data_IF_851797994826
#
_entry.id   IF_851797994826
#
_cell.length_a   1.000
_cell.length_b   1.000
_cell.length_c   1.000
_cell.angle_alpha   90.00
_cell.angle_beta   90.00
_cell.angle_gamma   90.00
#
_symmetry.space_group_name_H-M   'P 1'
#
loop_
_entity.id
_entity.type
_entity.pdbx_description
1 polymer ?
#
# COMPACT_ATOMS: atom_id res chain seq x y z
N UNK A 1 8.95 1.26 33.52
CA UNK A 1 7.96 1.36 32.70
C UNK A 1 7.89 0.73 31.44
N UNK A 2 8.65 1.01 30.30
CA UNK A 2 8.64 0.03 28.98
C UNK A 2 8.55 -1.62 29.05
N UNK A 3 9.42 -1.96 30.11
CA UNK A 3 10.75 -2.95 29.89
C UNK A 3 9.71 -3.74 30.73
N UNK A 4 9.31 -3.33 32.11
CA UNK A 4 8.37 -4.12 32.70
C UNK A 4 6.68 -4.30 31.74
N UNK A 5 5.96 -3.84 30.93
CA UNK A 5 5.14 -3.97 30.17
C UNK A 5 5.80 -4.81 29.33
N UNK A 6 6.93 -4.81 28.53
CA UNK A 6 7.06 -6.23 27.66
C UNK A 6 7.19 -6.99 28.27
N UNK A 7 7.86 -6.86 29.46
CA UNK A 7 7.84 -8.66 30.44
C UNK A 7 6.40 -9.04 30.37
N UNK A 8 5.45 -8.36 30.44
CA UNK A 8 3.83 -8.67 30.82
C UNK A 8 3.06 -9.35 29.45
N UNK A 9 3.96 -8.13 28.35
CA UNK A 9 3.25 -8.69 26.79
C UNK A 9 3.60 -9.81 26.90
N UNK A 10 5.22 -10.37 26.80
CA UNK A 10 5.48 -11.62 26.44
C UNK A 10 4.72 -12.61 27.13
N UNK A 11 4.62 -12.66 28.62
CA UNK A 11 4.14 -13.76 29.62
C UNK A 11 2.86 -13.96 29.06
N UNK A 12 1.88 -13.18 28.59
CA UNK A 12 0.61 -12.94 28.05
C UNK A 12 0.77 -13.76 26.58
N UNK A 13 1.69 -13.35 25.77
CA UNK A 13 1.84 -14.07 24.82
C UNK A 13 1.72 -15.77 24.72
N UNK A 14 2.76 -16.22 25.79
CA UNK A 14 3.31 -17.44 25.97
C UNK A 14 2.72 -18.39 26.33
N UNK A 15 1.64 -17.27 27.70
CA UNK A 15 0.23 -18.12 28.19
C UNK A 15 -0.68 -18.63 27.31
N UNK A 16 -0.89 -17.44 26.21
CA UNK A 16 -2.34 -17.89 25.08
C UNK A 16 -1.23 -18.94 24.22
N UNK A 17 0.08 -19.03 23.60
CA UNK A 17 0.48 -20.31 22.79
C UNK A 17 0.22 -21.88 23.59
N UNK A 18 0.61 -21.42 24.84
CA UNK A 18 0.43 -22.50 25.72
C UNK A 18 -0.98 -22.93 25.87
N UNK A 19 -2.11 -22.57 25.23
CA UNK A 19 -3.77 -22.85 25.35
C UNK A 19 -4.33 -22.46 26.29
N UNK A 20 -3.92 -21.02 26.93
CA UNK A 20 -4.82 -20.36 27.46
C UNK A 20 -5.97 -19.27 26.79
N UNK A 21 -7.14 -19.59 27.28
CA UNK A 21 -8.02 -18.89 27.02
C UNK A 21 -7.81 -17.03 26.47
N UNK A 22 -8.56 -16.26 25.62
CA UNK A 22 -8.62 -15.15 25.63
C UNK A 22 -8.74 -14.04 26.95
N UNK A 23 -10.27 -14.81 27.60
CA UNK A 23 -10.69 -13.96 28.75
C UNK A 23 -9.97 -14.11 29.93
N UNK A 24 -8.90 -15.31 29.72
CA UNK A 24 -8.49 -15.80 30.94
C UNK A 24 -7.37 -14.57 31.40
N UNK A 25 -6.77 -14.09 30.36
CA UNK A 25 -5.59 -12.55 30.08
C UNK A 25 -5.92 -11.48 30.32
N UNK A 26 -7.03 -11.64 29.84
CA UNK A 26 -8.35 -9.89 29.32
C UNK A 26 -7.83 -9.21 30.75
N UNK A 27 -7.67 -9.28 31.89
CA UNK A 27 -8.06 -8.65 32.93
C UNK A 27 -6.82 -8.04 33.75
N UNK A 28 -5.75 -8.97 33.09
CA UNK A 28 -4.08 -8.69 32.99
C UNK A 28 -3.71 -7.81 32.43
N UNK A 29 -4.16 -7.84 31.06
CA UNK A 29 -3.62 -6.94 29.85
C UNK A 29 -4.37 -5.89 30.11
N UNK A 30 -5.87 -5.24 30.25
CA UNK A 30 -6.34 -4.33 30.79
C UNK A 30 -5.79 -3.37 32.00
N UNK A 31 -5.66 -4.04 32.67
CA UNK A 31 -4.73 -3.60 34.23
C UNK A 31 -3.06 -3.07 33.66
N UNK A 32 -2.40 -3.53 32.72
CA UNK A 32 -1.06 -3.08 32.40
C UNK A 32 -1.07 -2.38 31.03
N UNK A 33 -2.24 -2.58 30.48
CA UNK A 33 -1.92 -1.46 28.92
C UNK A 33 -2.82 -0.93 29.11
N UNK A 34 -4.24 -0.42 30.08
CA UNK A 34 -4.79 0.68 29.89
C UNK A 34 -3.89 1.82 29.23
N UNK A 35 -4.67 2.56 28.34
CA UNK A 35 -3.65 4.18 27.92
C UNK A 35 -2.84 4.13 27.36
N UNK A 36 -2.26 2.68 26.88
CA UNK A 36 -1.70 2.24 25.76
C UNK A 36 -1.96 1.97 24.58
N UNK A 37 -1.09 2.68 23.61
CA UNK A 37 -1.75 3.21 22.22
C UNK A 37 -2.16 1.87 21.52
N UNK A 38 -2.21 1.58 20.36
CA UNK A 38 -2.22 0.21 19.49
C UNK A 38 -0.71 0.13 19.00
N UNK A 39 -0.11 1.39 18.13
CA UNK A 39 1.19 1.57 17.86
C UNK A 39 2.00 0.89 19.13
N UNK A 40 2.16 1.29 20.17
CA UNK A 40 3.03 1.30 21.71
C UNK A 40 3.28 -0.55 21.42
N UNK A 41 1.92 -1.05 21.49
CA UNK A 41 1.80 -2.42 21.70
C UNK A 41 2.07 -3.26 20.49
N UNK A 42 1.69 -2.92 19.48
CA UNK A 42 2.67 -3.62 18.25
C UNK A 42 4.74 -3.14 18.19
N UNK A 43 4.99 -2.17 18.49
CA UNK A 43 6.36 -1.65 19.03
C UNK A 43 6.80 -2.74 20.02
N UNK A 44 6.10 -2.97 20.99
CA UNK A 44 6.56 -4.46 22.00
C UNK A 44 6.72 -5.36 21.48
N UNK A 45 5.69 -5.60 20.78
CA UNK A 45 5.71 -7.15 19.85
C UNK A 45 6.55 -7.33 18.73
N UNK A 46 7.18 -6.29 18.30
CA UNK A 46 7.88 -6.25 17.46
C UNK A 46 9.58 -6.32 18.54
N UNK A 47 9.81 -5.50 19.64
CA UNK A 47 10.56 -6.06 20.40
C UNK A 47 11.00 -7.30 21.04
N UNK A 48 10.01 -8.32 21.28
CA UNK A 48 9.42 -9.35 21.32
C UNK A 48 10.10 -10.82 19.98
N UNK A 49 9.84 -10.69 19.13
CA UNK A 49 9.84 -10.58 17.96
C UNK A 49 11.08 -11.39 17.59
N UNK A 50 12.09 -9.75 17.43
CA UNK A 50 13.89 -9.47 17.95
C UNK A 50 14.48 -9.95 18.84
N UNK A 51 14.41 -10.74 20.00
CA UNK A 51 14.50 -10.82 21.03
C UNK A 51 15.08 -12.63 20.70
N UNK A 52 15.66 -13.21 21.68
CA UNK A 52 15.88 -14.88 22.15
C UNK A 52 14.52 -15.63 22.81
N UNK A 53 13.33 -14.62 22.68
CA UNK A 53 12.22 -15.25 23.64
C UNK A 53 11.71 -16.43 23.22
N UNK A 54 12.17 -16.79 21.92
CA UNK A 54 11.27 -18.38 21.30
C UNK A 54 9.67 -17.73 21.24
N UNK A 55 8.96 -17.03 20.96
CA UNK A 55 8.27 -15.95 19.95
C UNK A 55 8.06 -16.30 19.04
N UNK A 56 7.16 -17.09 17.98
CA UNK A 56 7.27 -17.06 16.75
C UNK A 56 6.52 -16.24 15.94
N UNK A 57 6.49 -15.86 15.21
CA UNK A 57 5.60 -14.58 14.12
C UNK A 57 3.64 -15.54 14.40
N UNK A 58 4.19 -17.10 13.96
CA UNK A 58 3.08 -17.64 13.60
C UNK A 58 1.75 -17.42 15.19
N UNK A 59 2.71 -17.70 16.30
CA UNK A 59 2.05 -17.32 17.72
C UNK A 59 1.71 -16.01 17.82
N UNK A 60 2.32 -15.08 17.33
CA UNK A 60 1.34 -13.78 17.34
C UNK A 60 0.25 -13.75 16.75
N UNK A 61 0.18 -14.34 15.39
CA UNK A 61 -1.04 -14.81 14.51
C UNK A 61 -2.15 -15.29 15.01
N UNK A 62 -1.90 -16.58 15.35
CA UNK A 62 -2.90 -17.31 16.44
C UNK A 62 -3.82 -16.19 17.51
N UNK A 63 -3.37 -15.63 17.67
CA UNK A 63 -3.64 -14.05 18.62
C UNK A 63 -4.74 -13.24 18.00
N UNK A 64 -4.85 -12.96 16.55
CA UNK A 64 -5.60 -12.38 15.59
C UNK A 64 -7.14 -12.25 16.40
N UNK A 65 -7.85 -13.12 16.90
CA UNK A 65 -9.09 -13.00 17.41
C UNK A 65 -9.42 -12.47 19.11
N UNK A 66 -7.98 -12.53 19.37
CA UNK A 66 -7.69 -12.28 20.96
C UNK A 66 -7.18 -10.76 21.04
N UNK A 67 -6.46 -9.81 20.17
CA UNK A 67 -6.44 -8.97 19.59
C UNK A 67 -7.69 -7.72 19.08
N UNK A 68 -8.30 -8.38 18.34
CA UNK A 68 -9.28 -8.00 18.03
C UNK A 68 -10.37 -7.07 19.29
N UNK A 69 -10.43 -8.26 20.22
CA UNK A 69 -11.69 -8.35 21.09
C UNK A 69 -10.55 -7.57 22.73
N UNK A 70 -9.33 -7.70 23.07
CA UNK A 70 -8.35 -7.26 23.57
C UNK A 70 -8.61 -5.01 23.66
N UNK A 71 -8.34 -4.83 21.85
CA UNK A 71 -8.28 -3.65 21.59
C UNK A 71 -9.55 -3.16 21.43
N UNK A 72 -10.76 -3.63 21.52
CA UNK A 72 -12.09 -3.47 22.04
C UNK A 72 -12.83 -2.35 22.91
N UNK A 73 -11.97 -2.21 24.01
CA UNK A 73 -11.90 -1.54 24.81
C UNK A 73 -10.99 -0.56 25.39
N UNK A 74 -9.71 -1.11 24.93
CA UNK A 74 -8.47 0.05 25.47
C UNK A 74 -8.59 1.28 24.51
N UNK A 75 -9.27 1.09 23.07
CA UNK A 75 -9.57 2.63 22.10
C UNK A 75 -11.00 3.39 22.38
N UNK A 76 -10.79 3.28 23.27
CA UNK A 76 -12.28 4.52 23.34
C UNK A 76 -11.41 5.96 23.39
N UNK A 77 -11.25 6.25 21.84
CA UNK A 77 -11.28 7.97 21.93
C UNK A 77 -10.72 8.33 20.84
N UNK A 78 -10.31 7.51 19.98
CA UNK A 78 -9.58 7.86 18.41
C UNK A 78 -10.64 8.35 17.63
N UNK A 79 -11.40 9.38 17.92
CA UNK A 79 -12.47 10.03 16.50
C UNK A 79 -11.38 10.94 15.82
N UNK A 80 -10.90 10.31 14.69
CA UNK A 80 -10.23 11.23 13.73
C UNK A 80 -11.23 12.07 12.95
N UNK A 81 -11.34 13.61 12.99
CA UNK A 81 -12.45 13.95 12.48
C UNK A 81 -12.44 13.74 11.02
N UNK A 82 -13.65 13.52 9.93
CA UNK A 82 -14.12 13.78 8.67
C UNK A 82 -13.89 12.14 8.36
N UNK A 83 -13.64 11.06 9.23
CA UNK A 83 -13.49 9.33 8.97
C UNK A 83 -14.96 9.06 8.32
N UNK A 84 -15.86 9.42 9.01
CA UNK A 84 -17.37 8.99 8.82
C UNK A 84 -17.69 9.52 7.53
N UNK A 85 -17.25 10.78 6.51
CA UNK A 85 -17.69 11.21 5.33
C UNK A 85 -17.26 10.03 4.13
N UNK A 86 -18.31 10.14 3.22
CA UNK A 86 -18.52 8.85 2.58
C UNK A 86 -17.54 8.99 1.24
N UNK A 87 -16.62 9.57 1.79
CA UNK A 87 -15.49 9.88 0.20
C UNK A 87 -14.12 9.66 1.27
N UNK A 88 -13.95 9.40 2.50
CA UNK A 88 -12.99 8.92 2.98
C UNK A 88 -12.46 7.47 3.10
N UNK A 89 -11.30 7.23 2.75
CA UNK A 89 -10.46 6.23 2.06
C UNK A 89 -10.99 4.35 3.54
N UNK A 90 -11.07 5.11 4.70
CA UNK A 90 -11.47 4.28 6.02
C UNK A 90 -13.20 3.99 5.50
N UNK A 91 -14.05 4.75 5.40
CA UNK A 91 -15.25 4.76 4.90
C UNK A 91 -15.68 3.48 3.64
N UNK A 92 -14.91 3.91 2.51
CA UNK A 92 -14.59 2.94 1.79
C UNK A 92 -14.42 1.97 2.01
N UNK A 93 -13.14 1.60 2.43
CA UNK A 93 -13.01 0.23 3.07
C UNK A 93 -13.95 -0.79 3.87
N UNK A 94 -14.55 -0.13 5.64
CA UNK A 94 -15.75 -0.95 5.78
C UNK A 94 -16.66 -1.17 5.17
N UNK A 95 -17.29 -0.17 3.82
CA UNK A 95 -18.55 0.11 3.13
C UNK A 95 -18.40 -1.37 2.14
N UNK A 96 -16.84 -1.51 1.40
CA UNK A 96 -16.34 -2.49 0.86
C UNK A 96 -16.44 -4.23 1.40
N UNK A 97 -15.87 -3.96 2.41
CA UNK A 97 -15.81 -5.06 3.22
C UNK A 97 -17.45 -5.36 3.57
N UNK A 98 -18.58 -4.67 4.27
CA UNK A 98 -19.85 -5.58 4.31
C UNK A 98 -20.31 -5.76 2.94
N UNK A 99 -19.81 -4.70 1.61
CA UNK A 99 -20.67 -5.55 0.73
C UNK A 99 -20.37 -6.74 0.12
N UNK A 100 -18.90 -7.03 0.39
CA UNK A 100 -18.31 -8.54 -0.08
C UNK A 100 -18.43 -9.41 1.06
N UNK A 101 -18.89 -9.00 2.19
CA UNK A 101 -19.57 -10.28 3.11
C UNK A 101 -21.28 -10.66 2.10
N UNK A 102 -21.63 -9.17 2.28
CA UNK A 102 -23.14 -9.82 1.65
C UNK A 102 -22.82 -10.13 0.16
N UNK A 103 -22.04 -10.30 -0.82
CA UNK A 103 -21.94 -10.97 -1.43
C UNK A 103 -21.95 -12.76 -1.42
N UNK A 104 -20.58 -13.03 -0.60
CA UNK A 104 -20.24 -13.94 0.07
C UNK A 104 -21.92 -14.69 0.62
N UNK A 105 -22.72 -14.27 1.32
CA UNK A 105 -24.03 -14.70 1.63
C UNK A 105 -24.45 -15.28 0.72
N UNK A 106 -24.86 -14.56 -0.81
CA UNK A 106 -25.39 -14.83 -1.88
C UNK A 106 -24.65 -15.74 -2.63
N UNK A 107 -23.65 -16.02 -2.88
CA UNK A 107 -22.72 -17.52 -3.05
C UNK A 107 -22.75 -18.65 -2.33
N UNK A 108 -22.82 -18.59 -1.03
CA UNK A 108 -23.56 -19.95 -0.36
C UNK A 108 -24.83 -19.98 -0.53
N UNK A 109 -25.98 -18.96 -0.71
CA UNK A 109 -27.61 -19.44 -0.82
C UNK A 109 -27.42 -19.94 -2.38
N UNK A 110 -26.67 -19.58 -3.13
CA UNK A 110 -26.60 -20.19 -4.98
C UNK A 110 -25.91 -21.37 -4.89
N UNK A 111 -24.84 -21.73 -4.18
CA UNK A 111 -24.66 -23.24 -3.99
C UNK A 111 -25.57 -23.92 -3.25
N UNK A 112 -26.19 -23.80 -2.23
CA UNK A 112 -27.34 -24.49 -1.60
C UNK A 112 -28.65 -24.34 -2.62
N UNK A 113 -28.65 -23.93 -3.60
CA UNK A 113 -30.14 -23.93 -3.73
C UNK A 113 -29.60 -24.60 -5.36
N UNK A 114 -27.95 -24.78 -5.74
CA UNK A 114 -28.01 -25.53 -7.29
C UNK A 114 -27.61 -26.64 -6.85
N UNK A 115 -27.26 -27.25 -5.92
CA UNK A 115 -27.08 -28.74 -5.24
C UNK A 115 -28.68 -29.08 -5.09
N UNK A 116 -29.82 -28.09 -4.49
CA UNK A 116 -30.92 -29.29 -4.35
C UNK A 116 -32.12 -28.85 -5.43
N UNK A 117 -31.74 -28.15 -6.48
CA UNK A 117 -33.02 -27.90 -8.02
C UNK A 117 -32.38 -29.02 -8.71
N UNK A 118 -33.23 -29.62 -9.14
CA UNK A 118 -33.39 -30.92 -10.11
C UNK A 118 -33.97 -30.51 -11.79
N UNK A 119 -34.67 -29.11 -11.76
CA UNK A 119 -35.03 -28.40 -12.83
C UNK A 119 -33.58 -27.66 -13.68
N UNK A 120 -33.35 -28.73 -15.05
CA UNK A 120 -32.34 -28.19 -15.58
C UNK A 120 -31.98 -26.41 -15.76
N UNK A 121 -33.44 -25.94 -16.42
CA UNK A 121 -33.04 -24.88 -17.16
C UNK A 121 -33.50 -23.95 -15.39
N UNK A 122 -33.74 -24.29 -14.43
CA UNK A 122 -33.47 -23.56 -13.57
C UNK A 122 -31.75 -23.43 -12.84
N UNK A 123 -31.35 -24.49 -12.96
CA UNK A 123 -29.40 -24.49 -12.75
C UNK A 123 -29.25 -24.16 -13.42
N UNK A 124 -29.34 -24.31 -14.41
CA UNK A 124 -28.31 -22.69 -15.53
C UNK A 124 -29.01 -21.76 -15.12
N UNK A 125 -29.64 -20.89 -14.71
CA UNK A 125 -30.18 -19.42 -14.44
C UNK A 125 -29.05 -19.78 -13.02
N UNK A 126 -29.04 -20.62 -11.93
CA UNK A 126 -28.68 -20.33 -10.70
C UNK A 126 -27.11 -20.50 -10.73
N UNK A 127 -26.74 -21.31 -11.86
CA UNK A 127 -25.33 -21.05 -12.16
C UNK A 127 -24.64 -19.79 -12.85
N UNK A 128 -25.53 -19.16 -13.61
CA UNK A 128 -25.28 -18.00 -14.33
C UNK A 128 -24.89 -16.71 -13.32
N UNK A 129 -26.27 -16.92 -12.05
CA UNK A 129 -25.88 -16.04 -11.02
C UNK A 129 -24.74 -16.34 -10.44
N UNK A 130 -24.41 -17.50 -9.63
CA UNK A 130 -23.37 -17.97 -9.34
C UNK A 130 -21.96 -17.55 -9.52
N UNK A 131 -22.22 -17.62 -11.27
CA UNK A 131 -20.24 -17.00 -11.66
C UNK A 131 -21.03 -15.32 -11.43
N UNK A 132 -21.86 -14.72 -11.55
CA UNK A 132 -22.27 -13.31 -11.24
C UNK A 132 -21.61 -12.64 -9.91
N UNK A 133 -22.17 -13.48 -9.27
CA UNK A 133 -22.02 -13.34 -7.82
C UNK A 133 -20.80 -13.08 -6.98
N UNK A 134 -19.76 -15.07 -7.78
CA UNK A 134 -18.53 -14.83 -7.24
C UNK A 134 -17.61 -13.35 -8.15
N UNK A 135 -17.84 -12.96 -9.68
CA UNK A 135 -17.46 -12.08 -10.04
C UNK A 135 -17.31 -10.58 -8.98
N UNK A 136 -18.17 -10.52 -8.27
CA UNK A 136 -18.51 -9.46 -7.73
C UNK A 136 -17.61 -9.75 -6.30
N UNK A 137 -17.88 -11.16 -5.93
CA UNK A 137 -16.63 -11.40 -4.65
C UNK A 137 -15.62 -11.20 -5.17
N UNK A 138 -14.63 -11.77 -6.08
CA UNK A 138 -13.42 -11.44 -6.77
C UNK A 138 -12.97 -9.85 -7.17
N UNK A 139 -13.62 -8.56 -7.47
CA UNK A 139 -13.77 -7.75 -7.02
C UNK A 139 -12.27 -7.52 -5.77
N UNK A 140 -12.57 -8.09 -4.72
CA UNK A 140 -11.87 -8.00 -3.29
C UNK A 140 -10.18 -7.72 -3.56
N UNK A 141 -9.35 -8.35 -4.68
CA UNK A 141 -8.26 -8.00 -5.16
C UNK A 141 -8.05 -6.37 -5.63
N UNK A 142 -9.16 -5.71 -5.79
CA UNK A 142 -9.26 -4.03 -6.16
C UNK A 142 -8.28 -3.79 -4.82
N UNK A 143 -9.50 -3.73 -3.58
CA UNK A 143 -9.80 -3.62 -2.23
C UNK A 143 -8.33 -3.77 -1.37
N UNK A 144 -7.87 -5.29 -1.92
CA UNK A 144 -6.52 -5.71 -1.56
C UNK A 144 -5.24 -4.78 -1.74
N UNK A 145 -5.57 -5.07 -3.01
CA UNK A 145 -4.15 -3.61 -4.17
C UNK A 145 -4.02 -2.19 -3.45
N UNK A 146 -5.56 -1.72 -3.58
CA UNK A 146 -5.09 -0.50 -2.62
C UNK A 146 -5.05 -0.64 -1.10
N UNK A 147 -4.78 -1.72 -0.39
CA UNK A 147 -4.48 -1.55 1.17
C UNK A 147 -2.96 -1.89 0.69
N UNK A 148 -2.30 -2.69 -0.34
CA UNK A 148 -1.26 -2.86 -0.14
C UNK A 148 -0.06 -2.06 -1.20
N UNK A 149 -0.84 -1.06 -2.16
CA UNK A 149 -0.18 -0.26 -2.64
C UNK A 149 -0.22 0.94 -1.92
N UNK A 150 -0.96 1.80 -1.54
CA UNK A 150 -1.21 2.87 -0.80
C UNK A 150 -1.42 2.76 0.58
N UNK A 151 -1.51 1.82 1.76
CA UNK A 151 -1.74 1.95 3.11
C UNK A 151 -0.23 1.43 3.57
N UNK A 152 0.13 0.29 3.37
CA UNK A 152 1.61 -0.42 3.56
C UNK A 152 2.49 0.23 3.40
N UNK A 153 2.12 0.95 2.19
CA UNK A 153 3.77 2.07 1.43
C UNK A 153 4.00 3.00 3.22
N UNK A 154 3.15 3.78 3.74
CA UNK A 154 3.17 4.53 4.40
C UNK A 154 2.76 3.89 5.96
N UNK A 155 2.53 3.08 6.28
CA UNK A 155 2.94 2.25 7.63
C UNK A 155 4.16 1.81 7.78
N UNK A 156 4.98 1.17 6.56
CA UNK A 156 6.73 1.20 6.33
C UNK A 156 7.21 2.47 6.54
N UNK A 157 7.04 3.54 5.74
CA UNK A 157 7.47 4.59 6.69
C UNK A 157 7.33 5.19 7.76
N UNK A 158 6.26 4.79 8.33
CA UNK A 158 6.42 5.12 9.66
C UNK A 158 6.94 3.58 10.62
N UNK A 159 7.61 2.44 10.26
CA UNK A 159 8.39 1.84 10.63
C UNK A 159 7.91 0.39 11.17
N UNK A 160 6.45 0.40 10.43
CA UNK A 160 5.76 -0.98 10.30
C UNK A 160 6.00 -2.07 9.45
N UNK A 161 6.45 -2.50 9.28
CA UNK A 161 7.28 -3.09 7.87
C UNK A 161 6.56 -4.61 8.38
N UNK A 162 6.56 -5.32 9.82
CA UNK A 162 6.10 -6.64 9.66
C UNK A 162 4.71 -7.16 9.36
N UNK A 163 3.49 -6.24 10.10
CA UNK A 163 2.29 -6.30 9.78
C UNK A 163 1.48 -6.40 8.20
N UNK A 164 2.47 -5.37 7.34
CA UNK A 164 2.25 -5.63 5.99
C UNK A 164 2.24 -6.61 5.20
N UNK A 165 3.87 -6.96 5.54
CA UNK A 165 4.11 -8.28 4.58
C UNK A 165 3.68 -9.39 5.03
N UNK A 166 3.04 -9.37 6.08
CA UNK A 166 2.65 -10.85 6.80
C UNK A 166 0.84 -10.85 5.79
N UNK A 167 0.07 -9.64 6.06
CA UNK A 167 -1.19 -9.35 5.72
C UNK A 167 -0.85 -9.46 3.95
N UNK A 168 -0.31 -9.51 3.13
CA UNK A 168 0.36 -9.95 1.97
C UNK A 168 0.23 -10.50 1.86
N UNK A 169 0.89 -11.54 2.67
CA UNK A 169 1.11 -12.85 2.28
C UNK A 169 -0.27 -13.96 2.30
N UNK A 170 -1.01 -13.49 3.22
CA UNK A 170 -2.30 -14.28 3.63
C UNK A 170 -3.41 -13.74 2.69
N UNK A 171 -3.09 -12.47 1.69
CA UNK A 171 -3.86 -11.93 0.55
C UNK A 171 -3.41 -12.82 -0.51
N UNK A 172 -2.37 -12.90 -0.81
CA UNK A 172 -1.94 -14.02 -1.57
C UNK A 172 -2.36 -15.19 -1.55
N UNK A 173 -2.93 -15.71 -0.06
CA UNK A 173 -3.34 -16.78 -0.27
C UNK A 173 -4.57 -17.38 -0.62
N UNK A 174 -5.61 -15.86 -0.16
CA UNK A 174 -6.99 -15.69 -0.39
C UNK A 174 -7.26 -16.02 -1.66
N UNK A 175 -6.01 -15.00 -2.54
CA UNK A 175 -5.99 -15.22 -4.29
C UNK A 175 -6.35 -16.57 -4.76
N UNK A 176 -5.06 -17.33 -4.39
CA UNK A 176 -5.16 -18.48 -4.54
C UNK A 176 -6.33 -19.57 -4.10
N UNK A 177 -6.68 -19.43 -2.68
CA UNK A 177 -8.00 -20.00 -2.60
C UNK A 177 -9.23 -19.74 -3.77
N UNK A 178 -9.60 -18.26 -3.83
CA UNK A 178 -10.82 -17.82 -4.90
C UNK A 178 -10.01 -18.38 -6.35
N UNK A 179 -9.21 -18.33 -6.98
CA UNK A 179 -8.84 -18.67 -7.87
C UNK A 179 -9.37 -20.50 -8.22
N UNK A 180 -9.05 -21.09 -7.22
CA UNK A 180 -9.57 -22.89 -7.42
C UNK A 180 -11.06 -22.96 -7.40
N UNK A 181 -11.72 -21.91 -6.35
CA UNK A 181 -12.86 -21.55 -6.34
C UNK A 181 -13.76 -21.22 -7.80
N UNK A 182 -13.09 -20.22 -8.53
CA UNK A 182 -13.80 -19.76 -9.26
C UNK A 182 -13.17 -20.56 -11.19
N UNK A 183 -12.40 -21.38 -11.05
CA UNK A 183 -12.09 -23.00 -11.72
C UNK A 183 -13.26 -23.63 -11.45
N UNK A 184 -13.43 -24.03 -10.43
CA UNK A 184 -14.09 -25.36 -9.85
C UNK A 184 -15.48 -24.89 -10.51
N UNK A 185 -16.01 -23.41 -10.52
CA UNK A 185 -17.34 -23.28 -10.38
C UNK A 185 -17.69 -23.01 -11.98
N UNK A 186 -16.94 -22.91 -12.81
CA UNK A 186 -16.79 -22.49 -14.08
C UNK A 186 -16.96 -23.81 -14.97
N UNK A 187 -16.60 -25.10 -14.30
CA UNK A 187 -16.42 -26.42 -14.89
C UNK A 187 -18.04 -27.27 -14.51
N UNK A 188 -18.98 -26.13 -13.54
CA UNK A 188 -20.47 -26.64 -13.45
C UNK A 188 -20.82 -26.96 -15.18
N UNK A 189 -21.58 -27.86 -14.94
CA UNK A 189 -21.78 -29.34 -14.36
C UNK A 189 -21.24 -30.42 -14.44
N UNK A 190 -19.95 -30.19 -15.03
CA UNK A 190 -18.56 -31.67 -15.57
C UNK A 190 -17.92 -31.32 -14.25
N UNK A 191 -18.10 -30.71 -13.15
CA UNK A 191 -17.52 -30.66 -11.36
C UNK A 191 -18.54 -30.96 -10.62
N UNK A 192 -17.75 -31.56 -9.60
CA UNK A 192 -18.59 -31.76 -8.49
C UNK A 192 -19.80 -30.84 -7.77
N UNK A 193 -20.37 -30.58 -7.41
CA UNK A 193 -21.11 -29.09 -6.70
C UNK A 193 -20.58 -29.28 -5.07
N UNK A 194 -20.17 -30.60 -4.75
CA UNK A 194 -19.84 -30.96 -3.34
C UNK A 194 -18.32 -29.86 -2.96
N UNK A 195 -17.63 -30.39 -4.37
CA UNK A 195 -15.84 -29.73 -4.38
C UNK A 195 -15.88 -28.68 -4.57
N UNK A 196 -17.27 -27.55 -4.98
CA UNK A 196 -17.36 -26.15 -5.48
C UNK A 196 -17.20 -25.46 -3.78
N UNK A 197 -18.72 -26.16 -3.33
CA UNK A 197 -19.00 -25.52 -1.83
C UNK A 197 -17.51 -26.11 -0.85
N UNK A 198 -16.74 -27.34 -0.87
CA UNK A 198 -15.43 -27.51 0.08
C UNK A 198 -14.62 -25.99 -0.26
N UNK A 199 -14.30 -25.98 -1.44
CA UNK A 199 -13.59 -24.61 -2.09
C UNK A 199 -13.79 -23.53 -1.46
N UNK A 200 -15.29 -23.50 -1.70
CA UNK A 200 -15.72 -21.99 -1.73
C UNK A 200 -15.63 -21.68 0.17
N UNK A 201 -16.06 -22.74 1.08
CA UNK A 201 -15.54 -22.38 2.13
C UNK A 201 -14.51 -22.59 2.94
N UNK A 202 -13.18 -23.22 2.55
CA UNK A 202 -12.27 -22.94 2.73
C UNK A 202 -11.62 -21.03 2.20
N UNK A 203 -11.70 -21.19 0.97
CA UNK A 203 -12.23 -19.26 0.77
C UNK A 203 -12.71 -18.48 2.24
N UNK A 204 -13.89 -18.42 2.01
CA UNK A 204 -15.08 -17.92 2.81
C UNK A 204 -14.06 -17.73 4.27
N UNK A 205 -13.42 -19.11 4.29
CA UNK A 205 -13.28 -18.69 6.06
C UNK A 205 -11.65 -18.16 6.38
N UNK A 206 -10.93 -18.01 5.28
CA UNK A 206 -9.94 -16.97 5.26
C UNK A 206 -10.28 -15.42 4.77
N UNK A 207 -10.82 -15.57 3.80
CA UNK A 207 -11.26 -14.05 3.63
C UNK A 207 -12.51 -13.60 4.45
N UNK A 208 -12.95 -14.11 5.41
CA UNK A 208 -13.88 -13.53 6.37
C UNK A 208 -13.21 -13.11 7.38
N UNK A 209 -12.23 -13.70 7.71
CA UNK A 209 -10.71 -13.78 9.13
C UNK A 209 -10.10 -12.58 8.29
N UNK A 210 -9.63 -12.23 6.94
CA UNK A 210 -8.87 -11.04 6.67
C UNK A 210 -9.78 -9.62 6.55
N UNK A 211 -10.93 -9.78 6.64
CA UNK A 211 -11.93 -8.85 6.83
C UNK A 211 -11.75 -8.39 8.41
N UNK A 212 -11.85 -9.27 8.96
CA UNK A 212 -11.99 -8.85 10.30
C UNK A 212 -11.04 -8.34 10.94
N UNK A 213 -9.39 -9.16 10.22
CA UNK A 213 -7.90 -8.42 10.73
C UNK A 213 -7.88 -7.03 10.45
N UNK A 214 -8.95 -6.89 8.93
CA UNK A 214 -8.36 -5.21 8.68
C UNK A 214 -9.52 -4.20 9.48
N UNK A 215 -11.08 -4.86 9.32
CA UNK A 215 -11.55 -3.78 10.49
C UNK A 215 -11.34 -3.42 11.82
N UNK A 216 -10.72 -4.45 12.60
CA UNK A 216 -10.52 -4.41 13.95
C UNK A 216 -8.69 -3.95 14.41
N UNK A 217 -8.16 -4.29 13.72
CA UNK A 217 -6.68 -4.36 13.73
C UNK A 217 -6.15 -3.29 12.98
N UNK A 218 -5.94 -3.45 11.89
CA UNK A 218 -5.52 -2.69 10.48
C UNK A 218 -6.00 -1.08 10.52
N UNK A 219 -7.14 -0.57 10.10
CA UNK A 219 -7.88 0.17 10.27
C UNK A 219 -7.69 1.30 11.40
N UNK A 220 -7.61 0.10 12.31
CA UNK A 220 -7.66 1.39 13.76
C UNK A 220 -5.94 1.77 13.78
N UNK A 221 -5.06 0.75 13.76
CA UNK A 221 -3.70 1.35 13.41
C UNK A 221 -3.47 2.11 12.51
N UNK A 222 -3.53 2.38 11.26
CA UNK A 222 -3.86 3.34 10.49
C UNK A 222 -4.34 4.65 11.01
N UNK A 223 -5.48 4.87 11.30
CA UNK A 223 -6.33 5.79 11.77
C UNK A 223 -5.42 6.60 13.09
N UNK A 224 -4.59 5.83 13.52
CA UNK A 224 -3.89 6.19 14.79
C UNK A 224 -2.32 7.12 13.88
N UNK A 225 -2.15 6.64 13.23
CA UNK A 225 -0.42 6.17 12.61
C UNK A 225 -0.63 7.85 11.49
N UNK A 226 -1.62 7.70 10.71
CA UNK A 226 -2.08 8.20 9.57
C UNK A 226 -2.18 10.19 10.00
N UNK A 227 -1.82 10.64 9.23
CA UNK A 227 -1.77 11.88 8.90
C UNK A 227 -3.03 12.60 7.92
N UNK A 228 -3.77 13.60 7.94
CA UNK A 228 -4.89 13.74 7.05
C UNK A 228 -4.34 14.36 5.55
N UNK A 229 -2.60 14.50 5.51
CA UNK A 229 -2.52 14.43 4.12
C UNK A 229 -1.73 13.37 3.30
N UNK A 230 -1.59 12.13 4.51
CA UNK A 230 -1.78 10.51 3.62
C UNK A 230 -2.93 10.01 3.63
N UNK A 231 -4.41 10.45 4.26
CA UNK A 231 -5.24 10.12 3.67
C UNK A 231 -5.97 10.68 2.35
N UNK A 232 -5.39 11.59 2.21
CA UNK A 232 -5.39 12.43 1.19
C UNK A 232 -4.91 11.90 -0.55
N UNK A 233 -3.60 11.72 -0.15
CA UNK A 233 -3.23 11.02 -1.05
C UNK A 233 -3.55 9.45 -1.59
N UNK A 234 -3.82 8.82 -0.20
CA UNK A 234 -4.72 7.56 -0.63
C UNK A 234 -5.50 7.79 -1.49
N UNK A 235 -6.49 8.86 -1.01
CA UNK A 235 -7.96 8.66 -1.66
C UNK A 235 -7.28 9.86 -3.15
N UNK A 236 -6.50 10.49 -3.30
CA UNK A 236 -6.32 10.96 -4.58
C UNK A 236 -5.80 9.65 -5.54
N UNK A 237 -5.33 8.52 -5.30
CA UNK A 237 -4.35 7.48 -5.94
C UNK A 237 -5.37 6.49 -5.73
N UNK A 238 -6.77 6.20 -5.22
CA UNK A 238 -7.55 4.98 -5.36
C UNK A 238 -8.13 4.53 -6.29
N UNK A 239 -8.60 5.86 -6.94
CA UNK A 239 -9.11 5.67 -8.81
C UNK A 239 -7.81 4.48 -9.33
N UNK A 240 -6.69 4.78 -9.30
CA UNK A 240 -5.73 4.16 -9.92
C UNK A 240 -5.52 2.36 -9.94
N UNK A 241 -6.32 2.52 -8.63
CA UNK A 241 -6.08 0.71 -8.49
C UNK A 241 -8.06 0.24 -8.56
N UNK A 242 -8.81 1.11 -8.32
CA UNK A 242 -10.35 0.81 -8.88
C UNK A 242 -10.83 -0.01 -7.78
N UNK A 243 -12.07 0.53 -7.51
CA UNK A 243 -12.99 -0.12 -6.22
C UNK A 243 -13.66 -1.29 -6.34
N UNK A 244 -13.62 -1.61 -5.34
CA UNK A 244 -14.66 -3.10 -4.72
C UNK A 244 -16.03 -2.80 -4.74
N UNK A 245 -17.28 -3.05 -5.78
CA UNK A 245 -18.45 -2.92 -5.62
C UNK A 245 -19.11 -1.84 -5.46
N UNK A 246 -18.47 -1.02 -4.40
CA UNK A 246 -18.56 0.57 -3.69
C UNK A 246 -17.93 1.66 -4.76
N UNK A 247 -18.39 2.38 -5.26
CA UNK A 247 -17.43 3.58 -5.27
C UNK A 247 -17.53 5.13 -4.23
N UNK A 248 -17.13 5.54 -4.41
CA UNK A 248 -17.00 6.91 -3.53
C UNK A 248 -18.40 7.43 -3.93
N UNK A 249 -19.15 7.77 -3.58
CA UNK A 249 -20.35 8.93 -3.88
C UNK A 249 -20.18 10.41 -3.68
N UNK A 250 -18.84 10.48 -2.57
CA UNK A 250 -18.60 12.11 -3.09
C UNK A 250 -16.91 11.70 -2.79
N UNK A 251 -15.99 13.25 -3.40
CA UNK A 251 -14.47 13.12 -3.41
C UNK A 251 -14.39 13.36 -1.50
N UNK A 252 -13.19 13.14 -0.83
CA UNK A 252 -13.27 13.86 0.30
C UNK A 252 -11.86 14.95 0.12
N UNK A 253 -12.24 16.30 0.30
CA UNK A 253 -11.94 17.26 0.97
C UNK A 253 -11.86 18.07 2.56
N UNK A 254 -10.93 17.80 2.44
CA UNK A 254 -10.64 17.69 4.54
C UNK A 254 -10.74 19.42 4.17
N UNK A 255 -11.36 19.96 5.31
CA UNK A 255 -10.91 21.58 5.57
C UNK A 255 -9.59 22.10 5.91
N UNK A 256 -9.48 23.21 5.57
CA UNK A 256 -8.02 23.83 5.66
C UNK A 256 -7.52 25.00 5.98
N UNK A 257 -7.51 25.08 6.95
CA UNK A 257 -7.64 26.49 7.43
C UNK A 257 -5.84 26.99 7.28
N UNK A 258 -5.59 28.08 5.64
CA UNK A 258 -5.28 28.46 5.53
C UNK A 258 -4.47 29.46 6.27
N UNK A 259 -3.46 29.61 6.59
CA UNK A 259 -2.87 30.79 7.75
C UNK A 259 -1.62 31.35 6.71
N UNK A 260 -1.92 31.37 5.44
CA UNK A 260 -1.59 32.37 4.40
C UNK A 260 -2.19 32.94 3.15
N UNK A 261 -3.07 34.12 4.06
CA UNK A 261 -4.06 34.80 3.36
C UNK A 261 -4.28 36.30 3.96
N UNK A 262 -3.74 37.11 5.40
CA UNK A 262 -4.01 38.03 5.79
C UNK A 262 -2.79 39.06 5.59
N UNK A 263 -1.89 39.09 5.04
CA UNK A 263 -1.30 40.91 5.45
C UNK A 263 -1.13 41.09 3.67
N UNK A 264 -2.93 41.41 3.22
CA UNK A 264 -2.57 42.69 2.21
C UNK A 264 -3.86 43.05 2.42
N UNK A 265 -4.07 43.56 3.62
CA UNK A 265 -4.83 44.76 3.92
C UNK A 265 -4.15 45.61 4.62
N UNK A 266 -3.83 47.00 3.94
CA UNK A 266 -3.27 48.11 4.78
C UNK A 266 -4.30 48.76 5.62
N UNK A 267 -3.52 48.85 7.01
CA UNK A 267 -3.92 49.35 7.97
C UNK A 267 -2.38 50.67 8.42
N UNK A 268 -2.52 51.65 8.08
CA UNK A 268 -1.39 52.76 8.26
C UNK A 268 -1.79 53.04 9.99
N UNK A 269 -0.37 52.01 10.89
CA UNK A 269 -0.88 52.36 12.47
C UNK A 269 0.55 52.35 12.71
N UNK A 270 1.10 53.68 12.83
CA UNK A 270 2.36 54.14 13.83
C UNK A 270 2.81 53.07 14.60
N UNK A 271 3.77 52.18 14.60
CA UNK A 271 4.88 51.87 15.62
C UNK A 271 6.31 51.81 14.98
N UNK A 272 6.66 52.71 16.40
CA UNK A 272 8.19 52.93 16.28
C UNK A 272 9.38 52.20 16.27
N UNK A 273 10.25 51.97 14.83
CA UNK A 273 10.90 50.70 14.88
C UNK A 273 12.33 51.37 15.61
N UNK A 274 12.77 50.88 16.65
CA UNK A 274 13.91 50.97 17.65
C UNK A 274 14.87 50.20 16.84
N UNK A 275 16.04 50.42 16.07
CA UNK A 275 17.02 49.89 15.53
C UNK A 275 17.66 48.93 16.38
N UNK A 276 17.79 47.72 16.53
CA UNK A 276 19.00 46.76 17.47
C UNK A 276 19.80 46.74 16.52
N UNK A 277 20.47 46.50 16.17
CA UNK A 277 22.56 46.03 15.62
C UNK A 277 22.37 44.66 15.90
N UNK A 278 22.90 44.14 15.01
CA UNK A 278 23.46 42.96 14.99
C UNK A 278 22.54 41.56 15.06
N UNK A 279 22.10 40.49 14.00
CA UNK A 279 22.05 39.43 14.05
C UNK A 279 20.64 39.15 13.23
N UNK A 280 20.53 37.88 12.31
CA UNK A 280 19.61 37.41 11.68
C UNK A 280 18.32 36.17 12.60
N UNK A 281 17.98 37.37 14.41
CA UNK A 281 17.38 36.96 14.96
C UNK A 281 15.73 37.67 15.12
N UNK A 282 14.36 36.57 14.65
CA UNK A 282 13.07 37.07 14.19
C UNK A 282 13.02 36.88 16.19
N UNK A 283 12.19 38.01 16.30
CA UNK A 283 11.83 38.12 18.52
C UNK A 283 10.08 38.36 17.82
N UNK A 284 9.58 37.07 18.52
CA UNK A 284 7.79 37.37 18.34
C UNK A 284 7.56 37.73 19.44
N UNK A 285 7.26 38.77 20.47
CA UNK A 285 6.40 37.96 21.98
C UNK A 285 4.58 38.58 21.27
N UNK A 286 4.32 37.79 22.24
CA UNK A 286 3.10 37.20 22.39
C UNK A 286 2.50 37.34 23.68
N UNK A 287 1.62 38.68 23.98
CA UNK A 287 1.16 38.58 25.35
C UNK A 287 -0.18 37.30 25.81
N UNK A 288 0.09 36.49 26.89
CA UNK A 288 -1.23 35.79 27.15
C UNK A 288 -1.85 36.72 28.55
N UNK A 289 -2.81 36.16 29.34
CA UNK A 289 -3.32 36.42 30.44
C UNK A 289 -2.57 36.47 31.80
N UNK A 290 -1.49 35.12 31.47
CA UNK A 290 -0.41 34.64 32.23
C UNK A 290 0.74 35.23 32.67
N UNK A 291 1.09 36.25 31.22
CA UNK A 291 2.08 37.14 31.03
C UNK A 291 2.81 37.23 29.20
N UNK A 292 3.92 37.75 29.40
CA UNK A 292 4.77 38.12 28.28
C UNK A 292 5.31 36.51 27.91
N UNK A 293 5.43 36.11 26.60
CA UNK A 293 5.94 35.01 26.06
C UNK A 293 7.02 35.83 24.90
N UNK A 294 8.20 35.29 25.08
CA UNK A 294 9.17 35.64 23.86
C UNK A 294 9.39 34.56 22.99
N UNK A 295 9.45 34.47 21.85
CA UNK A 295 10.19 33.50 21.00
C UNK A 295 11.26 33.95 20.32
N UNK A 296 12.43 33.57 19.96
CA UNK A 296 13.38 34.16 19.41
C UNK A 296 13.90 32.76 18.85
N UNK A 297 13.79 32.65 16.75
CA UNK A 297 14.04 31.88 16.57
C UNK A 297 15.38 32.75 15.05
N UNK A 298 16.32 31.72 14.54
CA UNK A 298 16.78 32.13 13.42
C UNK A 298 16.44 31.13 12.03
N UNK A 299 15.89 31.75 10.91
CA UNK A 299 15.82 30.92 10.29
C UNK A 299 17.18 30.81 9.30
N UNK A 300 17.25 29.12 9.00
CA UNK A 300 17.95 28.51 8.63
C UNK A 300 18.11 29.21 7.30
N UNK A 301 19.40 29.64 6.58
CA UNK A 301 20.12 30.35 5.06
C UNK A 301 19.26 28.92 4.24
N UNK A 302 17.85 29.87 3.54
CA UNK A 302 17.53 29.03 1.98
C UNK A 302 18.88 28.82 1.58
N UNK A 303 19.06 27.14 1.38
CA UNK A 303 20.27 26.19 0.08
C UNK A 303 19.28 27.42 -1.22
N UNK A 304 20.46 27.76 -2.10
CA UNK A 304 19.82 28.33 -3.69
C UNK A 304 19.77 27.42 -3.90
N UNK A 305 18.44 27.65 -4.40
CA UNK A 305 17.34 26.77 -5.25
C UNK A 305 17.98 26.44 -6.66
N UNK A 306 18.38 25.43 -6.96
CA UNK A 306 18.84 24.72 -7.79
C UNK A 306 17.68 25.03 -9.15
N UNK A 307 18.52 25.69 -10.64
CA UNK A 307 17.52 25.62 -11.41
C UNK A 307 17.24 24.61 -12.24
N UNK A 308 16.24 24.00 -12.42
CA UNK A 308 15.84 22.96 -12.77
C UNK A 308 15.55 23.30 -14.56
N UNK A 309 15.43 24.63 -15.52
CA UNK A 309 15.80 24.60 -16.72
C UNK A 309 17.20 24.93 -17.25
N UNK A 310 18.03 25.31 -16.74
CA UNK A 310 19.21 25.45 -16.58
C UNK A 310 19.72 24.19 -17.42
N UNK A 311 20.28 24.17 -18.81
CA UNK A 311 21.11 23.07 -19.67
C UNK A 311 22.59 23.17 -18.61
N UNK A 312 22.86 21.88 -18.65
CA UNK A 312 23.91 20.84 -17.88
C UNK A 312 24.66 20.12 -18.73
N UNK A 313 25.93 20.10 -18.90
CA UNK A 313 26.50 19.22 -19.61
C UNK A 313 25.75 17.73 -19.29
N UNK A 314 25.31 16.95 -20.49
CA UNK A 314 24.57 15.83 -20.18
C UNK A 314 24.82 14.21 -20.99
N UNK A 315 25.62 13.61 -21.01
CA UNK A 315 26.09 12.72 -21.53
C UNK A 315 27.23 13.28 -22.89
N UNK A 316 26.64 13.26 -24.38
CA UNK A 316 27.89 13.99 -25.33
C UNK A 316 27.21 15.29 -25.67
N UNK A 317 25.97 16.08 -24.77
CA UNK A 317 25.50 17.40 -25.22
C UNK A 317 25.15 17.87 -23.74
N UNK A 318 23.93 18.81 -23.89
CA UNK A 318 23.38 19.55 -22.72
C UNK A 318 22.15 19.49 -22.82
N UNK A 319 21.75 18.94 -21.60
CA UNK A 319 20.40 19.33 -21.27
C UNK A 319 19.97 20.09 -19.57
N UNK A 320 19.11 20.17 -19.79
CA UNK A 320 18.31 20.89 -18.54
C UNK A 320 17.82 19.73 -17.90
N UNK A 321 17.28 19.72 -16.64
CA UNK A 321 16.91 18.53 -16.00
C UNK A 321 15.64 18.25 -16.21
N UNK A 322 14.71 19.65 -16.32
CA UNK A 322 13.14 19.71 -17.45
C UNK A 322 13.71 19.00 -19.18
N UNK A 323 14.42 18.91 -19.65
CA UNK A 323 14.62 18.54 -20.72
C UNK A 323 15.05 17.26 -20.72
N UNK A 324 15.76 16.43 -19.94
CA UNK A 324 15.87 15.38 -20.10
C UNK A 324 14.72 14.31 -19.25
N UNK A 325 13.79 14.94 -18.17
CA UNK A 325 12.45 14.08 -18.06
C UNK A 325 11.98 14.08 -19.28
N UNK A 326 11.57 15.26 -19.86
CA UNK A 326 10.53 15.11 -20.93
C UNK A 326 11.30 14.14 -22.11
N UNK A 327 12.52 13.96 -22.48
CA UNK A 327 12.62 12.74 -22.93
C UNK A 327 12.85 11.39 -22.63
N UNK A 328 13.29 11.45 -21.28
CA UNK A 328 12.84 9.64 -20.54
C UNK A 328 10.84 9.71 -20.67
N UNK A 329 10.54 10.48 -20.23
CA UNK A 329 8.68 9.94 -20.91
C UNK A 329 8.70 10.04 -22.54
N UNK A 330 9.28 10.21 -23.26
CA UNK A 330 9.06 9.94 -24.41
C UNK A 330 9.38 8.62 -25.14
N UNK A 331 9.90 8.23 -24.23
CA UNK A 331 10.78 6.43 -24.72
C UNK A 331 9.71 5.51 -25.05
N UNK A 332 9.86 4.83 -25.64
CA UNK A 332 8.68 3.52 -25.87
C UNK A 332 8.93 2.53 -24.75
N UNK A 333 9.20 3.02 -23.86
CA UNK A 333 9.75 1.88 -22.39
C UNK A 333 9.39 2.54 -21.09
N UNK A 334 8.51 1.98 -20.82
CA UNK A 334 8.00 2.19 -19.42
C UNK A 334 9.86 1.47 -18.52
N UNK A 335 10.10 2.93 -17.46
CA UNK A 335 11.56 2.84 -17.03
C UNK A 335 11.39 3.17 -15.35
N UNK A 336 11.94 1.99 -14.54
CA UNK A 336 12.32 2.33 -13.35
C UNK A 336 13.65 2.10 -13.20
N UNK A 337 14.11 2.85 -12.19
CA UNK A 337 15.46 2.79 -11.61
C UNK A 337 15.45 2.35 -10.05
N UNK A 338 16.26 1.91 -9.78
CA UNK A 338 16.77 1.39 -8.18
C UNK A 338 18.45 1.14 -7.87
N UNK A 339 18.25 1.99 -6.60
CA UNK A 339 19.65 2.34 -6.78
C UNK A 339 20.57 1.24 -6.28
N UNK A 340 21.78 2.13 -6.10
CA UNK A 340 22.88 0.74 -5.37
C UNK A 340 22.54 0.24 -4.17
N UNK A 341 21.11 0.98 -3.07
CA UNK A 341 21.24 0.90 -2.24
C UNK A 341 20.06 -0.17 -2.10
N UNK A 342 19.68 -0.09 -3.30
CA UNK A 342 18.04 -1.39 -3.25
C UNK A 342 16.99 -0.40 -3.21
N UNK A 343 17.07 1.22 -2.99
CA UNK A 343 15.89 1.81 -3.16
C UNK A 343 15.01 2.26 -4.36
N UNK A 344 13.87 1.86 -4.64
CA UNK A 344 13.47 2.64 -5.73
C UNK A 344 13.27 4.06 -5.63
N UNK A 345 14.19 4.63 -6.58
CA UNK A 345 14.22 6.08 -7.06
C UNK A 345 14.07 6.71 -8.12
N UNK A 346 13.13 6.07 -9.08
CA UNK A 346 12.77 7.18 -10.46
C UNK A 346 12.03 5.97 -11.02
N UNK A 347 11.10 6.49 -11.88
CA UNK A 347 10.34 5.90 -12.82
C UNK A 347 9.74 7.09 -14.09
N UNK A 348 9.73 6.74 -15.08
CA UNK A 348 8.84 7.67 -15.79
C UNK A 348 7.53 7.45 -16.52
N UNK A 349 7.07 8.31 -16.84
CA UNK A 349 5.80 8.37 -17.60
C UNK A 349 5.40 8.45 -19.38
N UNK A 350 5.60 6.76 -19.74
CA UNK A 350 5.95 6.69 -20.75
C UNK A 350 4.85 7.05 -21.53
N UNK A 351 3.58 6.47 -20.83
CA UNK A 351 2.40 6.55 -21.57
C UNK A 351 1.03 7.03 -20.67
N UNK A 352 0.23 7.75 -21.04
CA UNK A 352 -1.01 7.78 -19.50
C UNK A 352 -0.94 6.63 -18.93
N UNK A 353 -1.10 6.80 -17.34
CA UNK A 353 -1.28 6.06 -16.65
C UNK A 353 -2.02 4.93 -16.65
N UNK A 354 -2.96 4.59 -17.39
CA UNK A 354 -4.22 3.46 -17.80
C UNK A 354 -3.67 2.22 -18.46
N UNK A 355 -2.68 3.09 -19.74
CA UNK A 355 -2.30 2.27 -20.48
C UNK A 355 -0.71 1.60 -20.55
N UNK A 356 -0.18 2.18 -18.95
CA UNK A 356 1.21 1.28 -18.56
C UNK A 356 0.77 -0.24 -18.03
N UNK A 357 1.61 -0.68 -18.65
CA UNK A 357 1.98 -2.22 -18.19
C UNK A 357 2.31 -2.58 -16.66
N UNK A 358 3.18 -2.05 -15.78
CA UNK A 358 3.95 -2.09 -15.02
C UNK A 358 3.58 -0.13 -13.95
N UNK A 359 2.09 -0.02 -14.04
CA UNK A 359 1.91 0.59 -12.90
C UNK A 359 2.93 1.28 -11.93
N UNK A 360 3.07 2.28 -11.72
CA UNK A 360 4.15 3.11 -10.68
C UNK A 360 3.49 4.36 -10.00
N UNK A 361 3.49 4.36 -8.60
CA UNK A 361 3.25 5.22 -8.23
C UNK A 361 3.96 6.13 -7.17
N UNK A 362 3.66 7.39 -7.18
CA UNK A 362 5.02 8.35 -6.44
C UNK A 362 5.17 7.97 -5.13
N UNK A 363 4.05 6.80 -4.23
CA UNK A 363 4.32 6.23 -2.87
C UNK A 363 5.23 5.25 -2.69
N UNK A 364 5.37 4.69 -4.12
CA UNK A 364 6.71 3.89 -4.48
C UNK A 364 8.08 4.04 -4.18
N UNK A 365 8.06 5.62 -4.23
CA UNK A 365 9.45 6.22 -4.73
C UNK A 365 10.26 6.31 -3.17
N UNK A 366 11.29 5.59 -2.96
CA UNK A 366 12.07 5.50 -1.49
C UNK A 366 12.24 4.61 -0.75
N UNK A 367 11.32 3.50 -1.28
CA UNK A 367 10.71 2.16 -0.33
C UNK A 367 12.32 1.22 -0.78
N UNK A 368 12.31 0.26 -0.07
CA UNK A 368 13.38 -0.13 -0.69
C UNK A 368 13.01 -1.90 -2.16
N UNK A 369 13.50 -1.96 -2.79
CA UNK A 369 12.50 -2.57 -3.95
C UNK A 369 12.09 -3.82 -3.30
N UNK A 370 12.51 -4.59 -2.51
CA UNK A 370 12.29 -5.80 -1.87
C UNK A 370 10.45 -5.80 -1.42
N UNK A 371 10.33 -4.38 -0.73
CA UNK A 371 8.66 -4.53 -0.18
C UNK A 371 7.69 -3.77 -1.65
N UNK A 372 8.54 -3.39 -2.90
CA UNK A 372 7.72 -3.22 -3.40
C UNK A 372 7.05 -4.39 -4.96
N UNK A 373 7.48 -5.37 -3.95
CA UNK A 373 6.71 -6.95 -4.98
C UNK A 373 6.37 -8.02 -3.60
N UNK A 374 5.52 -8.70 -4.28
CA UNK A 374 4.68 -9.78 -3.30
C UNK A 374 5.41 -10.72 -2.92
N UNK A 375 5.61 -11.29 -1.53
CA UNK A 375 6.75 -12.21 -1.05
C UNK A 375 7.23 -13.03 -1.57
N UNK A 376 6.07 -14.32 -2.43
CA UNK A 376 6.77 -15.01 -3.30
C UNK A 376 7.51 -14.83 -4.38
N UNK A 377 7.88 -13.41 -5.09
CA UNK A 377 8.81 -13.05 -5.81
C UNK A 377 9.84 -12.60 -5.51
N UNK A 378 10.73 -12.41 -3.55
CA UNK A 378 11.47 -11.81 -2.91
C UNK A 378 12.87 -12.64 -3.52
N UNK A 379 12.41 -13.73 -3.56
CA UNK A 379 13.66 -14.53 -3.43
C UNK A 379 14.38 -14.31 -5.51
N UNK A 380 13.38 -14.10 -5.86
CA UNK A 380 13.91 -13.67 -7.92
C UNK A 380 14.43 -12.60 -7.85
N UNK A 381 13.76 -11.48 -6.77
CA UNK A 381 14.03 -9.88 -6.78
C UNK A 381 15.40 -9.85 -6.35
N UNK A 382 15.74 -10.49 -5.19
CA UNK A 382 17.35 -10.48 -4.58
C UNK A 382 18.00 -11.55 -5.12
N UNK A 383 17.91 -12.43 -6.09
CA UNK A 383 18.80 -13.28 -7.37
C UNK A 383 19.06 -12.64 -8.27
N UNK A 384 17.47 -11.39 -8.78
CA UNK A 384 18.55 -10.49 -9.92
C UNK A 384 19.43 -9.42 -9.49
N UNK A 385 18.59 -9.08 -8.06
CA UNK A 385 19.48 -7.51 -8.00
C UNK A 385 21.13 -7.84 -7.25
N UNK A 386 21.29 -9.32 -6.43
CA UNK A 386 22.72 -9.96 -6.23
C UNK A 386 23.51 -10.12 -7.38
N UNK A 387 22.57 -10.87 -8.70
CA UNK A 387 23.18 -11.14 -10.00
C UNK A 387 23.86 -10.25 -10.57
N UNK A 388 23.12 -9.14 -10.87
CA UNK A 388 23.36 -8.08 -11.26
C UNK A 388 24.89 -7.35 -10.55
N UNK A 389 24.50 -7.23 -9.34
CA UNK A 389 25.75 -6.26 -8.37
C UNK A 389 26.79 -7.08 -8.25
N UNK A 390 26.93 -8.10 -8.09
CA UNK A 390 28.16 -9.22 -8.54
C UNK A 390 29.07 -8.96 -10.02
N UNK A 391 28.12 -8.78 -10.87
CA UNK A 391 28.76 -9.35 -12.06
C UNK A 391 28.48 -10.10 -12.84
N UNK A 392 27.96 -11.16 -12.20
CA UNK A 392 27.40 -12.11 -12.77
C UNK A 392 26.49 -12.64 -14.04
N UNK A 393 25.86 -10.94 -14.58
CA UNK A 393 25.23 -10.93 -15.38
C UNK A 393 25.43 -9.69 -15.67
N UNK A 394 25.41 -8.89 -16.87
CA UNK A 394 25.01 -7.19 -16.84
C UNK A 394 23.71 -7.45 -17.18
N UNK A 395 22.92 -8.40 -17.74
CA UNK A 395 21.31 -8.23 -17.80
C UNK A 395 20.92 -9.43 -17.47
N UNK A 396 18.84 -9.01 -17.32
CA UNK A 396 18.13 -10.27 -17.29
C UNK A 396 16.86 -10.12 -17.80
N UNK A 397 16.71 -10.66 -18.59
CA UNK A 397 15.75 -10.43 -19.39
C UNK A 397 14.30 -12.06 -19.28
N UNK A 398 13.09 -11.03 -19.68
CA UNK A 398 11.67 -11.90 -19.57
C UNK A 398 11.05 -11.82 -20.84
N UNK A 399 9.82 -12.02 -21.13
CA UNK A 399 8.82 -11.70 -21.81
C UNK A 399 7.47 -13.14 -21.53
N UNK A 400 6.37 -12.28 -21.92
CA UNK A 400 5.53 -13.13 -21.86
C UNK A 400 4.18 -12.05 -22.50
N UNK A 401 3.11 -12.85 -23.15
CA UNK A 401 1.96 -12.32 -23.86
C UNK A 401 0.83 -12.42 -23.05
N UNK A 402 0.40 -11.02 -22.83
CA UNK A 402 -0.62 -10.33 -21.88
C UNK A 402 -2.08 -10.40 -23.27
N UNK A 403 -2.71 -11.81 -23.10
CA UNK A 403 -3.60 -12.05 -23.95
C UNK A 403 -5.11 -10.96 -24.15
N UNK A 404 -5.17 -10.55 -22.39
CA UNK A 404 -6.34 -9.80 -21.76
C UNK A 404 -6.21 -8.54 -22.75
N UNK A 405 -4.86 -7.78 -22.97
CA UNK A 405 -4.54 -6.46 -23.46
C UNK A 405 -3.57 -6.66 -24.85
N UNK A 406 -3.86 -8.10 -25.60
CA UNK A 406 -3.31 -7.82 -26.55
C UNK A 406 -2.01 -7.47 -26.66
N UNK A 407 -1.27 -7.35 -25.76
CA UNK A 407 0.51 -7.39 -25.73
C UNK A 407 1.41 -8.13 -25.81
N UNK A 408 2.45 -7.64 -26.23
CA UNK A 408 3.29 -8.90 -25.80
C UNK A 408 4.68 -8.16 -25.27
N UNK A 409 5.16 -8.15 -24.25
CA UNK A 409 6.12 -7.65 -23.18
C UNK A 409 6.81 -8.51 -22.86
N UNK A 410 8.30 -7.53 -23.33
CA UNK A 410 9.62 -7.73 -22.68
C UNK A 410 9.90 -6.65 -21.49
N UNK A 411 10.62 -7.07 -20.64
CA UNK A 411 10.77 -6.83 -18.97
C UNK A 411 12.70 -7.03 -19.49
N UNK A 412 13.22 -6.36 -19.09
CA UNK A 412 14.83 -6.14 -18.91
C UNK A 412 15.04 -5.65 -17.93
N UNK A 413 16.29 -6.07 -16.83
CA UNK A 413 16.62 -5.60 -16.01
C UNK A 413 17.77 -5.57 -16.51
N UNK A 414 19.02 -4.51 -16.00
CA UNK A 414 20.12 -4.67 -16.45
C UNK A 414 21.01 -3.83 -15.68
N UNK A 415 22.10 -4.16 -14.76
CA UNK A 415 22.74 -2.73 -14.18
C UNK A 415 23.31 -2.07 -14.98
N UNK A 416 23.39 -0.94 -13.91
CA UNK A 416 23.92 0.47 -14.25
C UNK A 416 25.34 0.46 -13.58
N UNK A 417 26.29 0.94 -14.17
CA UNK A 417 27.10 0.81 -13.50
C UNK A 417 28.23 2.51 -14.14
N UNK A 418 28.87 3.00 -13.38
CA UNK A 418 29.81 3.82 -13.70
C UNK A 418 30.64 4.11 -14.41
N UNK A 419 31.71 5.00 -14.53
CA UNK A 419 32.85 4.76 -15.46
C UNK A 419 33.96 4.24 -15.07
N UNK A 420 33.96 4.11 -13.63
CA UNK A 420 35.26 2.81 -13.13
C UNK A 420 34.60 1.08 -13.05
N UNK A 421 33.38 1.22 -13.08
CA UNK A 421 32.49 -0.20 -13.37
C UNK A 421 31.81 -0.44 -12.21
N UNK A 422 31.69 0.60 -11.13
CA UNK A 422 31.11 0.23 -10.30
C UNK A 422 29.99 0.49 -10.18
N UNK A 423 28.91 -0.58 -9.70
CA UNK A 423 27.73 -0.91 -9.25
C UNK A 423 26.75 0.15 -8.82
N UNK A 424 25.80 1.07 -9.39
CA UNK A 424 25.57 1.85 -9.69
C UNK A 424 23.65 1.86 -9.01
N UNK A 425 22.92 1.05 -9.43
CA UNK A 425 21.96 0.54 -9.29
C UNK A 425 21.41 -0.72 -10.41
N UNK A 426 20.20 -1.19 -10.60
CA UNK A 426 19.52 -1.89 -11.65
C UNK A 426 18.51 -0.51 -12.27
N UNK A 427 18.65 -0.84 -13.57
CA UNK A 427 17.44 0.05 -14.62
C UNK A 427 16.42 -1.29 -15.26
N UNK A 428 15.59 -1.50 -14.99
CA UNK A 428 14.27 -2.20 -15.36
C UNK A 428 14.10 -0.61 -16.50
N UNK A 429 13.47 -1.71 -17.42
CA UNK A 429 12.94 -1.56 -19.02
C UNK A 429 11.48 -2.43 -19.32
N UNK A 430 10.59 -1.88 -19.78
CA UNK A 430 9.94 -2.51 -19.95
C UNK A 430 9.49 -2.11 -21.28
N UNK A 431 8.80 -2.66 -22.28
CA UNK A 431 8.24 -1.98 -23.69
C UNK A 431 7.30 -3.74 -24.25
N UNK A 432 6.41 -2.76 -24.95
CA UNK A 432 5.28 -3.81 -25.90
C UNK A 432 5.97 -4.21 -26.92
N UNK A 433 6.19 -5.49 -27.46
CA UNK A 433 7.25 -5.59 -28.49
C UNK A 433 6.33 -6.29 -29.55
N UNK A 434 4.33 -6.14 -29.45
CA UNK A 434 3.99 -6.37 -30.03
C UNK A 434 3.79 -5.91 -31.55
N UNK A 435 3.92 -4.86 -31.76
CA UNK A 435 3.78 -3.79 -32.96
C UNK A 435 5.24 -4.16 -33.67
N UNK A 436 6.17 -4.56 -33.10
CA UNK A 436 7.64 -4.99 -33.52
C UNK A 436 7.32 -6.27 -34.78
N UNK A 437 6.41 -7.33 -33.64
CA UNK A 437 6.64 -8.67 -34.30
C UNK A 437 5.72 -8.55 -35.55
N UNK A 438 4.51 -7.56 -35.36
CA UNK A 438 3.47 -7.27 -36.82
C UNK A 438 4.18 -6.74 -37.69
N UNK A 439 5.43 -5.99 -37.62
CA UNK A 439 6.29 -5.80 -39.11
C UNK A 439 6.69 -6.85 -39.84
N UNK A 440 5.93 -7.03 -40.70
CA UNK A 440 6.20 -7.84 -42.20
C UNK A 440 6.65 -7.25 -43.31
N UNK A 441 7.38 -6.23 -43.33
CA UNK A 441 8.21 -5.04 -44.53
C UNK A 441 9.19 -5.45 -44.01
N UNK A 442 10.60 -5.40 -45.08
CA UNK A 442 11.69 -5.17 -44.76
C UNK A 442 12.62 -3.68 -44.68
N UNK A 443 11.14 -2.74 -45.32
CA UNK A 443 11.23 -1.38 -45.32
C UNK A 443 10.48 -0.37 -44.82
N UNK A 444 10.44 0.13 -44.13
CA UNK A 444 9.42 1.01 -44.06
C UNK A 444 10.20 2.42 -43.75
N UNK A 445 10.04 3.62 -44.64
CA UNK A 445 9.98 5.14 -44.50
C UNK A 445 9.07 6.30 -44.45
N UNK A 446 7.50 6.08 -43.98
CA UNK A 446 6.45 6.44 -44.23
C UNK A 446 6.80 7.89 -43.78
N UNK A 447 7.00 8.94 -45.11
CA UNK A 447 6.83 9.92 -44.81
C UNK A 447 4.70 10.03 -45.91
N UNK A 448 4.11 10.32 -45.23
CA UNK A 448 3.08 10.55 -45.82
C UNK A 448 2.62 12.15 -45.01
#
# INVERSE_FOLDING_TARGET
MSDERIHVLRDILLELHHGASPESVQERFDATFAGVSAIEISLMEHELMNSDAGVTFEDVMELCDVHANLFKNAVQGVEVADTDHPGHPVQIFKQENLALRAAMMRVRRLLDNYETTEDPEMIQEIHKGLLRQLGLVGQFDRHYRRKEELMFPIMEKYGHDSPPKVMWGVDDQIRELFAKVLDAAKKLPDSSILEVKELFEAFAQEFEGMIFKEESILLMILLEAFTQDDWLSIAEESDAYGYAIILPSEKWVPKRVDFKEEASEESEGSTESIPSLKGDEHRQVIETPEGQLTITFTPKKKEESFDRKQPQPFGNGYLSVEQANLILNQLPMEITFVNKDDIFQYYNDAAPFEEMIFKRTPSQVGRNVELCHPPKYLDKVKAIMQGLREGKKDKYEMWFKSESRGKFVHVTYAAVRDEAGDFQGVLEYVQDIQPYREINTDFYRGME
#
